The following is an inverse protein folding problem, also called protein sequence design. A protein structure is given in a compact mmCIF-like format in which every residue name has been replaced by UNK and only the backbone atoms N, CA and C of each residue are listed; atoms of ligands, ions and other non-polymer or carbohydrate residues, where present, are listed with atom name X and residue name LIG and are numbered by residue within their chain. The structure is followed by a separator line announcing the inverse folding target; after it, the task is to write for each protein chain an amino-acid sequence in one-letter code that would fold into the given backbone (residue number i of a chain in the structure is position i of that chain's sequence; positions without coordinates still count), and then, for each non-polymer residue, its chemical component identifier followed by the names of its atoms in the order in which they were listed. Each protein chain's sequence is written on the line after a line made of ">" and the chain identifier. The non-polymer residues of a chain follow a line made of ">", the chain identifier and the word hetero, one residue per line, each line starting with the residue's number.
data_IF_548012599915
#
_entry.id   IF_548012599915
#
_cell.length_a   1.000
_cell.length_b   1.000
_cell.length_c   1.000
_cell.angle_alpha   90.00
_cell.angle_beta   90.00
_cell.angle_gamma   90.00
#
_symmetry.space_group_name_H-M   'P 1'
#
loop_
_entity.id
_entity.type
_entity.pdbx_description
1 polymer ?
#
# COMPACT_ATOMS: atom_id res chain seq x y z
N UNK A 1 -0.11 -5.97 -8.51
CA UNK A 1 -1.16 -6.71 -7.97
C UNK A 1 -0.81 -7.01 -6.87
N UNK A 2 -1.63 -6.77 -5.76
CA UNK A 2 -1.77 -7.71 -4.46
C UNK A 2 -2.40 -9.00 -4.66
N UNK A 3 -1.54 -9.89 -4.40
CA UNK A 3 -1.75 -11.37 -5.25
C UNK A 3 -2.69 -12.11 -3.74
N UNK A 4 -2.84 -11.43 -2.58
CA UNK A 4 -3.59 -11.93 -1.55
C UNK A 4 -4.42 -10.68 -0.70
N UNK A 5 -5.55 -10.96 -0.48
CA UNK A 5 -7.10 -10.25 -0.67
C UNK A 5 -6.68 -9.79 1.08
N UNK A 6 -6.25 -8.96 0.96
CA UNK A 6 -5.85 -7.32 1.96
C UNK A 6 -6.91 -6.70 2.17
N UNK A 7 -7.39 -6.60 3.52
CA UNK A 7 -8.38 -5.66 3.70
C UNK A 7 -7.87 -4.30 3.54
N UNK A 8 -8.64 -3.45 2.59
CA UNK A 8 -7.84 -2.29 2.17
C UNK A 8 -8.73 -1.43 3.00
N UNK A 9 -8.62 -0.09 3.54
CA UNK A 9 -9.20 0.95 4.15
C UNK A 9 -9.09 2.09 3.14
N UNK A 10 -9.98 2.80 3.42
CA UNK A 10 -9.59 4.12 2.89
C UNK A 10 -9.64 5.26 4.46
N UNK A 11 -8.77 6.52 4.07
CA UNK A 11 -8.19 7.02 4.82
C UNK A 11 -9.30 7.96 4.98
N UNK A 12 -9.84 9.32 5.65
CA UNK A 12 -10.36 10.41 5.62
C UNK A 12 -10.60 11.48 4.41
N UNK A 13 -9.32 11.52 3.75
CA UNK A 13 -9.43 12.11 2.67
C UNK A 13 -9.72 10.90 0.95
N UNK A 14 -10.04 9.92 1.71
CA UNK A 14 -10.79 8.93 0.70
C UNK A 14 -9.23 8.22 -0.02
N UNK A 15 -8.23 8.55 0.45
CA UNK A 15 -6.94 7.04 -0.19
C UNK A 15 -7.41 6.02 0.59
N UNK A 16 -6.54 5.26 -0.50
CA UNK A 16 -6.65 3.43 -0.08
C UNK A 16 -5.06 3.55 0.71
N UNK A 17 -5.55 2.67 1.81
CA UNK A 17 -4.21 2.07 2.16
C UNK A 17 -4.85 0.74 2.87
N UNK A 18 -2.85 0.08 3.58
CA UNK A 18 -3.52 -1.41 3.52
C UNK A 18 -2.51 -1.45 4.97
N UNK A 19 -3.05 -2.24 6.05
CA UNK A 19 -2.35 -2.51 7.22
C UNK A 19 -1.27 -4.05 7.33
N UNK A 20 -0.27 -3.45 7.24
CA UNK A 20 1.04 -4.62 6.74
C UNK A 20 1.56 -5.04 8.32
N UNK A 21 1.99 -6.53 8.38
CA UNK A 21 3.32 -6.56 9.57
C UNK A 21 4.36 -6.45 8.84
N UNK A 22 5.09 -5.59 9.66
CA UNK A 22 6.38 -5.28 9.47
C UNK A 22 7.36 -6.31 9.72
N UNK A 23 8.87 -6.14 8.72
CA UNK A 23 9.78 -7.67 9.54
C UNK A 23 10.45 -7.38 11.23
N UNK A 24 9.61 -6.77 11.68
CA UNK A 24 9.83 -6.77 13.16
C UNK A 24 8.22 -7.23 13.97
N UNK A 25 7.60 -7.63 13.17
CA UNK A 25 6.25 -7.86 14.01
C UNK A 25 5.06 -6.92 13.91
N UNK A 26 5.54 -5.56 13.80
CA UNK A 26 4.98 -4.59 14.07
C UNK A 26 3.38 -4.09 13.26
N UNK A 27 2.70 -3.84 13.55
CA UNK A 27 1.36 -3.22 12.46
C UNK A 27 1.26 -2.16 12.04
N UNK A 28 2.49 -1.70 10.93
CA UNK A 28 2.50 -0.83 10.07
C UNK A 28 0.86 -0.19 9.07
N UNK A 29 1.26 1.07 9.38
CA UNK A 29 -0.27 1.29 8.03
C UNK A 29 0.66 1.30 6.65
N UNK A 30 0.70 0.91 5.48
CA UNK A 30 1.12 1.08 4.29
C UNK A 30 -0.29 1.69 3.08
N UNK A 31 0.84 2.67 2.47
CA UNK A 31 -0.05 3.46 1.29
C UNK A 31 0.90 2.56 0.58
N UNK A 32 -0.21 1.87 -0.91
CA UNK A 32 0.15 1.52 -1.79
C UNK A 32 0.95 2.98 -2.67
N UNK A 33 1.58 2.61 -3.86
CA UNK A 33 1.83 4.04 -4.79
C UNK A 33 0.82 4.14 -5.58
N UNK A 34 0.52 5.25 -6.37
CA UNK A 34 -0.53 5.35 -7.32
C UNK A 34 0.53 4.87 -9.06
N UNK A 35 -0.81 4.40 -9.96
CA UNK A 35 -0.04 4.22 -10.68
C UNK A 35 0.62 4.99 -11.46
N UNK A 36 0.55 6.47 -11.63
CA UNK A 36 1.54 7.01 -12.15
C UNK A 36 3.21 6.94 -10.97
N UNK A 37 3.30 7.10 -10.08
CA UNK A 37 4.25 6.77 -9.04
C UNK A 37 5.25 5.51 -9.45
N UNK A 38 3.82 4.33 -9.35
CA UNK A 38 4.34 2.77 -9.42
C UNK A 38 4.91 3.08 -11.36
N UNK A 39 4.67 3.44 -12.55
CA UNK A 39 5.41 3.86 -13.80
C UNK A 39 6.83 4.24 -13.47
N UNK A 40 6.59 5.19 -13.04
CA UNK A 40 8.28 6.04 -12.85
C UNK A 40 8.89 5.35 -12.24
N UNK A 41 8.71 4.29 -11.20
CA UNK A 41 9.88 3.70 -10.30
C UNK A 41 10.20 2.56 -11.02
N UNK A 42 9.24 2.12 -12.42
CA UNK A 42 9.39 1.11 -13.51
C UNK A 42 10.83 0.99 -14.75
N UNK A 43 10.88 2.93 -15.14
CA UNK A 43 11.83 3.14 -15.71
C UNK A 43 13.08 3.34 -15.47
N UNK A 44 13.36 2.92 -14.27
CA UNK A 44 14.87 2.22 -13.60
C UNK A 44 15.64 1.11 -14.43
#
# INVERSE_FOLDING_TARGET
>A
MLKNSGKVFLDKAGQEFVKKIDENGEKITYYPPTWEEYLKSKEV
#
